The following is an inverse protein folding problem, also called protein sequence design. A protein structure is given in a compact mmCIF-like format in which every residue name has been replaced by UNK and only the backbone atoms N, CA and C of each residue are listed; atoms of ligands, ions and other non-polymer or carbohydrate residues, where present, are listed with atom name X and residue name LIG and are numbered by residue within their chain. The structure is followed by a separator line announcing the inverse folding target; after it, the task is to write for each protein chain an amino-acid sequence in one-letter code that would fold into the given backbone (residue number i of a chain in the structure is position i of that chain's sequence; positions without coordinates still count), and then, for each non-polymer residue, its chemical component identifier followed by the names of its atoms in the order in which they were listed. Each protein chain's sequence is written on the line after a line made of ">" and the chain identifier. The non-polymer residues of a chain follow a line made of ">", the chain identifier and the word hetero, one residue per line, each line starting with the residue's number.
data_IF_654233615536
#
_entry.id   IF_654233615536
#
_cell.length_a   1.000
_cell.length_b   1.000
_cell.length_c   1.000
_cell.angle_alpha   90.00
_cell.angle_beta   90.00
_cell.angle_gamma   90.00
#
_symmetry.space_group_name_H-M   'P 1'
#
loop_
_entity.id
_entity.type
_entity.pdbx_description
1 polymer ?
#
# COMPACT_ATOMS: atom_id res chain seq x y z
N UNK A 1 -2.28 3.78 -6.77
CA UNK A 1 -2.29 2.75 -6.58
C UNK A 1 -1.65 1.75 -7.99
N UNK A 2 -2.00 2.60 -8.85
CA UNK A 2 -1.70 2.35 -10.51
C UNK A 2 -0.19 2.04 -10.34
N UNK A 3 0.41 2.82 -9.90
CA UNK A 3 1.77 2.62 -10.08
C UNK A 3 2.62 1.00 -9.37
N UNK A 4 1.69 0.59 -8.71
CA UNK A 4 2.16 -0.71 -7.84
C UNK A 4 1.39 -1.54 -7.87
N UNK A 5 0.69 -1.69 -9.30
CA UNK A 5 -0.05 -2.78 -9.78
C UNK A 5 0.47 -3.78 -10.72
N UNK A 6 0.35 -5.04 -10.20
CA UNK A 6 1.28 -5.92 -10.92
C UNK A 6 0.67 -6.88 -12.05
N UNK A 7 -0.77 -6.63 -12.27
CA UNK A 7 -1.57 -6.55 -13.57
C UNK A 7 -2.73 -5.16 -14.06
N UNK A 8 -2.99 -5.09 -15.61
CA UNK A 8 -3.39 -3.76 -15.93
C UNK A 8 -4.18 -2.84 -15.26
N UNK A 9 -4.29 -2.17 -14.47
CA UNK A 9 -5.02 -1.02 -14.15
C UNK A 9 -5.32 -0.32 -15.12
N UNK A 10 -7.51 -0.17 -14.96
CA UNK A 10 -7.79 0.61 -15.92
C UNK A 10 -8.23 1.70 -14.93
N UNK A 11 -8.42 3.05 -14.91
CA UNK A 11 -9.02 4.03 -14.26
C UNK A 11 -10.16 3.95 -15.16
N UNK A 12 -11.17 4.62 -14.12
CA UNK A 12 -12.74 5.45 -14.40
C UNK A 12 -12.44 6.09 -15.32
N UNK A 13 -11.20 7.15 -15.17
CA UNK A 13 -11.25 7.99 -16.04
C UNK A 13 -10.47 7.57 -17.59
N UNK A 14 -10.54 6.51 -17.56
CA UNK A 14 -10.52 6.07 -19.26
C UNK A 14 -11.96 5.92 -19.94
N UNK A 15 -12.86 5.72 -19.20
CA UNK A 15 -14.53 5.49 -19.76
C UNK A 15 -14.79 7.04 -20.12
N UNK A 16 -14.92 7.61 -21.58
CA UNK A 16 -15.57 8.66 -22.08
C UNK A 16 -16.88 8.64 -21.53
N UNK A 17 -17.74 7.85 -21.26
CA UNK A 17 -19.11 8.00 -20.59
C UNK A 17 -19.55 8.37 -19.36
N UNK A 18 -18.61 8.36 -18.85
CA UNK A 18 -18.75 8.91 -17.35
C UNK A 18 -17.84 10.10 -16.57
N UNK A 19 -16.83 10.29 -18.29
CA UNK A 19 -15.65 11.59 -17.66
C UNK A 19 -15.88 12.50 -17.02
N UNK A 20 -17.05 12.78 -17.17
CA UNK A 20 -17.57 14.00 -16.20
C UNK A 20 -18.42 14.03 -14.88
N UNK A 21 -18.57 12.91 -14.68
CA UNK A 21 -19.12 12.56 -13.35
C UNK A 21 -18.10 11.42 -12.93
N UNK A 22 -16.70 11.81 -13.29
CA UNK A 22 -15.46 10.98 -12.05
C UNK A 22 -14.79 11.96 -11.48
N UNK A 23 -14.30 11.76 -10.27
CA UNK A 23 -13.29 12.64 -9.37
C UNK A 23 -12.26 11.65 -8.97
N UNK A 24 -11.48 12.06 -9.61
CA UNK A 24 -10.06 11.26 -9.56
C UNK A 24 -9.03 11.49 -8.20
N UNK A 25 -9.22 11.15 -6.97
CA UNK A 25 -8.08 11.76 -5.90
C UNK A 25 -6.97 10.79 -6.10
N UNK A 26 -5.29 11.37 -6.28
CA UNK A 26 -4.42 10.86 -5.97
C UNK A 26 -2.89 11.39 -5.39
N UNK A 27 -1.99 10.95 -5.13
CA UNK A 27 -1.04 11.47 -4.21
C UNK A 27 0.25 10.90 -4.43
N UNK A 28 0.87 11.73 -4.22
CA UNK A 28 2.87 11.03 -4.59
C UNK A 28 3.47 10.56 -3.57
N UNK A 29 2.67 10.39 -2.59
CA UNK A 29 3.16 9.60 -1.47
C UNK A 29 3.76 8.05 -1.72
N UNK A 30 3.11 7.39 -2.50
CA UNK A 30 3.27 5.94 -2.66
C UNK A 30 4.15 5.81 -3.83
N UNK A 31 3.46 6.45 -5.13
CA UNK A 31 4.23 6.12 -6.49
C UNK A 31 5.31 6.90 -6.93
N UNK A 32 5.49 7.96 -5.77
CA UNK A 32 6.88 8.69 -5.84
C UNK A 32 8.06 8.75 -4.52
N UNK A 33 7.23 8.08 -3.59
CA UNK A 33 8.14 7.91 -2.33
C UNK A 33 8.20 9.75 -1.38
N UNK A 34 7.27 10.08 -1.97
CA UNK A 34 7.21 11.28 -1.31
C UNK A 34 5.86 11.42 0.23
N UNK A 35 6.79 10.50 0.76
CA UNK A 35 5.32 10.12 1.95
C UNK A 35 5.76 11.99 2.98
N UNK A 36 6.55 12.38 3.27
CA UNK A 36 6.89 13.47 4.06
C UNK A 36 6.42 14.79 3.28
N UNK A 37 6.48 14.61 2.10
CA UNK A 37 6.16 15.97 1.06
C UNK A 37 4.15 16.55 1.58
N UNK A 38 3.55 15.29 2.03
CA UNK A 38 2.09 15.42 2.04
C UNK A 38 1.25 16.15 1.19
N UNK A 39 1.95 15.77 -0.45
CA UNK A 39 0.72 16.35 -1.32
C UNK A 39 0.20 15.12 -1.74
N UNK A 40 -1.03 15.66 -2.85
CA UNK A 40 -2.08 14.55 -3.62
C UNK A 40 -2.95 16.08 -4.47
N UNK A 41 -3.27 14.99 -5.17
CA UNK A 41 -4.05 15.69 -6.35
C UNK A 41 -5.31 15.42 -7.03
N UNK A 42 -6.40 16.45 -6.91
CA UNK A 42 -7.40 15.71 -7.53
C UNK A 42 -7.59 16.05 -9.25
N UNK A 43 -8.55 15.62 -9.48
CA UNK A 43 -8.99 15.42 -11.25
C UNK A 43 -10.78 15.35 -11.24
N UNK A 44 -10.99 16.29 -11.46
CA UNK A 44 -12.31 16.77 -11.24
C UNK A 44 -13.18 17.68 -12.52
N UNK A 45 -14.33 17.52 -12.82
CA UNK A 45 -15.21 17.80 -14.25
C UNK A 45 -15.12 19.68 -13.18
N UNK A 46 -15.21 20.40 -14.71
CA UNK A 46 -15.00 21.77 -14.41
C UNK A 46 -15.97 22.79 -13.39
N UNK A 47 -17.21 22.41 -13.31
CA UNK A 47 -18.08 22.63 -12.51
C UNK A 47 -18.31 22.14 -10.88
N UNK A 48 -17.24 21.29 -10.91
CA UNK A 48 -16.88 20.47 -9.04
C UNK A 48 -15.92 20.86 -8.41
N UNK A 49 -14.93 21.56 -9.44
CA UNK A 49 -13.72 21.84 -9.00
C UNK A 49 -13.43 23.30 -8.34
N UNK A 50 -14.70 24.15 -8.47
CA UNK A 50 -14.73 25.40 -7.77
C UNK A 50 -14.69 24.87 -6.25
N UNK A 51 -15.95 23.73 -6.44
CA UNK A 51 -16.15 23.65 -4.94
C UNK A 51 -15.34 23.01 -4.18
N UNK A 52 -14.25 22.12 -4.75
CA UNK A 52 -13.29 20.87 -4.07
C UNK A 52 -12.33 22.42 -3.55
N UNK A 53 -12.00 23.38 -4.62
CA UNK A 53 -11.07 23.93 -4.25
C UNK A 53 -11.37 25.45 -3.45
N UNK A 54 -12.65 25.60 -2.92
CA UNK A 54 -13.44 26.57 -1.91
C UNK A 54 -13.30 25.69 -0.58
N UNK A 55 -13.19 24.29 -0.12
CA UNK A 55 -13.52 23.70 0.57
C UNK A 55 -12.37 23.27 0.65
N UNK A 56 -11.17 23.20 0.06
CA UNK A 56 -9.75 22.97 0.42
C UNK A 56 -9.16 24.16 1.44
N UNK A 57 -9.73 24.92 0.20
CA UNK A 57 -9.07 26.85 0.96
C UNK A 57 -9.43 26.52 2.32
N UNK A 58 -10.82 26.36 2.69
CA UNK A 58 -11.45 26.69 3.97
C UNK A 58 -10.65 25.63 4.67
N UNK A 59 -10.42 24.50 4.49
CA UNK A 59 -10.09 23.46 6.00
C UNK A 59 -8.45 23.26 6.08
N UNK A 60 -7.92 23.40 4.78
CA UNK A 60 -6.02 23.68 4.86
C UNK A 60 -5.52 24.60 4.72
N UNK A 61 -6.25 25.83 4.02
CA UNK A 61 -5.62 27.17 3.71
C UNK A 61 -5.07 26.79 2.14
N UNK A 62 -3.48 27.44 2.22
CA UNK A 62 -2.53 27.38 0.82
C UNK A 62 -1.64 26.02 1.49
N UNK A 63 -1.82 25.32 0.39
CA UNK A 63 -0.66 24.42 0.18
C UNK A 63 1.06 24.94 -0.14
N UNK A 64 1.85 24.30 0.97
CA UNK A 64 2.95 24.50 0.94
C UNK A 64 3.59 24.44 -0.95
N UNK A 65 3.85 25.98 -1.27
CA UNK A 65 4.54 25.73 -2.49
C UNK A 65 5.89 25.09 -2.88
N UNK A 66 6.47 24.43 -1.88
CA UNK A 66 7.82 23.51 -2.41
C UNK A 66 7.28 22.57 -2.51
N UNK A 67 6.29 22.03 -1.97
CA UNK A 67 5.50 20.60 -2.14
C UNK A 67 5.38 21.18 -3.56
N UNK A 68 4.35 22.07 -3.88
CA UNK A 68 3.70 22.16 -5.09
C UNK A 68 4.66 22.26 -6.37
N UNK A 69 5.64 22.51 -6.23
CA UNK A 69 6.84 22.64 -7.27
C UNK A 69 7.47 21.10 -7.59
N UNK A 70 7.84 20.60 -6.87
CA UNK A 70 8.03 18.88 -6.32
C UNK A 70 7.80 18.20 -7.08
N UNK A 71 5.82 18.57 -7.19
CA UNK A 71 4.87 17.58 -7.71
C UNK A 71 5.05 17.32 -8.90
N UNK A 72 4.87 18.94 -9.48
CA UNK A 72 4.86 19.21 -10.90
C UNK A 72 5.99 18.33 -11.25
N UNK A 73 7.82 19.05 -10.52
CA UNK A 73 8.41 18.00 -11.63
C UNK A 73 8.43 17.00 -11.50
N UNK A 74 8.14 16.02 -10.43
CA UNK A 74 7.53 14.75 -10.34
C UNK A 74 7.01 13.98 -11.52
N UNK A 75 5.79 14.70 -12.25
CA UNK A 75 4.93 14.24 -12.52
C UNK A 75 5.31 14.81 -14.33
N UNK A 76 6.30 16.00 -14.65
CA UNK A 76 6.87 16.34 -15.74
C UNK A 76 7.86 15.00 -15.77
N UNK A 77 8.68 14.99 -14.87
CA UNK A 77 10.39 13.89 -15.41
C UNK A 77 9.93 12.47 -15.07
N UNK A 78 8.94 12.21 -14.11
CA UNK A 78 9.15 10.90 -14.17
C UNK A 78 7.41 10.16 -13.48
N UNK A 79 6.58 10.38 -14.93
CA UNK A 79 5.33 10.54 -14.84
C UNK A 79 4.87 9.06 -14.92
N UNK A 80 5.53 7.73 -15.05
CA UNK A 80 5.55 6.70 -14.27
C UNK A 80 7.08 6.23 -13.87
N UNK A 81 6.27 5.54 -12.61
CA UNK A 81 7.54 5.02 -12.17
C UNK A 81 7.87 3.18 -11.81
N UNK A 82 7.89 2.78 -13.29
CA UNK A 82 7.79 1.51 -13.28
C UNK A 82 8.85 0.17 -12.09
N UNK A 83 10.28 1.00 -11.74
CA UNK A 83 11.06 0.08 -11.21
C UNK A 83 10.05 -0.40 -9.60
N UNK A 84 9.69 0.67 -9.04
CA UNK A 84 8.88 0.23 -7.56
C UNK A 84 7.86 -0.98 -8.30
N UNK A 85 7.31 -0.98 -8.95
CA UNK A 85 6.50 -2.40 -9.27
C UNK A 85 7.22 -3.44 -9.43
N UNK A 86 8.33 -3.08 -9.94
CA UNK A 86 8.44 -4.89 -10.42
C UNK A 86 9.55 -4.66 -9.01
N UNK A 87 10.21 -4.11 -8.34
CA UNK A 87 10.67 -4.61 -7.24
C UNK A 87 9.82 -5.44 -6.07
N UNK A 88 8.81 -4.61 -5.56
CA UNK A 88 7.54 -4.97 -4.64
C UNK A 88 6.90 -6.24 -5.47
N UNK A 89 6.83 -6.30 -7.04
CA UNK A 89 6.40 -7.89 -7.21
C UNK A 89 7.27 -9.18 -7.23
N UNK A 90 8.43 -8.76 -7.06
CA UNK A 90 9.11 -10.16 -6.67
C UNK A 90 9.25 -10.09 -5.62
N UNK A 91 9.24 -9.02 -4.61
CA UNK A 91 9.31 -9.19 -2.93
C UNK A 91 7.90 -9.85 -2.74
N UNK A 92 6.68 -9.58 -3.43
CA UNK A 92 5.46 -10.42 -2.76
C UNK A 92 5.45 -11.92 -3.62
N UNK A 93 5.72 -11.88 -4.25
CA UNK A 93 5.92 -13.34 -5.21
C UNK A 93 6.88 -14.45 -4.35
N UNK A 94 8.00 -13.78 -3.86
CA UNK A 94 9.09 -14.58 -2.90
C UNK A 94 8.44 -14.96 -1.66
N UNK A 95 7.79 -13.98 -1.08
CA UNK A 95 7.39 -13.68 0.61
C UNK A 95 6.17 -14.49 0.47
N UNK A 96 5.53 -14.52 -0.54
CA UNK A 96 3.66 -15.24 -0.97
C UNK A 96 4.57 -16.58 -0.76
N UNK A 97 5.29 -17.26 -1.39
CA UNK A 97 5.77 -18.60 -1.37
C UNK A 97 6.20 -19.11 0.09
N UNK A 98 7.24 -18.12 0.03
CA UNK A 98 7.71 -18.39 1.27
C UNK A 98 7.25 -18.75 2.83
N UNK A 99 6.09 -17.91 2.79
CA UNK A 99 5.08 -17.95 3.86
C UNK A 99 3.80 -19.36 3.77
N UNK A 100 3.87 -19.34 2.47
CA UNK A 100 2.66 -20.71 2.07
C UNK A 100 3.31 -21.89 2.37
N UNK A 101 4.77 -22.17 1.87
CA UNK A 101 5.74 -23.64 2.27
C UNK A 101 5.72 -23.74 3.68
N UNK A 102 5.62 -22.24 4.94
CA UNK A 102 4.96 -22.80 6.28
C UNK A 102 3.99 -23.04 5.93
N UNK A 103 2.89 -23.31 5.59
CA UNK A 103 1.45 -23.53 5.51
C UNK A 103 0.66 -22.17 6.33
N UNK A 104 0.94 -21.22 6.01
CA UNK A 104 -0.09 -19.81 5.84
C UNK A 104 -0.90 -19.82 4.80
N UNK A 105 -1.94 -19.17 4.82
CA UNK A 105 -2.45 -18.95 3.95
C UNK A 105 -2.47 -17.23 3.10
N UNK A 106 -1.99 -17.33 2.17
CA UNK A 106 -1.66 -16.47 1.16
C UNK A 106 -2.59 -15.74 0.73
N UNK A 107 -3.21 -14.84 0.82
CA UNK A 107 -4.26 -13.67 -0.07
C UNK A 107 -3.49 -13.40 -1.51
N UNK A 108 -3.62 -14.16 -2.73
CA UNK A 108 -3.08 -13.63 -4.01
C UNK A 108 -2.41 -12.12 -3.98
N UNK A 109 -1.86 -11.51 -3.80
CA UNK A 109 -0.99 -10.15 -4.11
C UNK A 109 -1.38 -9.69 -5.34
N UNK A 110 -2.22 -8.85 -5.86
CA UNK A 110 -2.67 -8.15 -6.93
C UNK A 110 -1.81 -6.43 -7.30
N UNK A 111 -0.96 -6.16 -6.16
CA UNK A 111 -0.51 -4.75 -6.09
C UNK A 111 0.12 -4.40 -4.55
N UNK A 112 0.63 -3.10 -4.86
CA UNK A 112 0.69 -2.83 -3.40
C UNK A 112 2.13 -3.19 -3.02
N UNK A 113 2.70 -2.77 -1.71
CA UNK A 113 3.70 -3.32 -0.83
C UNK A 113 3.39 -4.17 0.31
N UNK A 114 2.03 -5.04 0.31
CA UNK A 114 1.74 -5.69 1.76
C UNK A 114 1.43 -7.04 1.18
N UNK A 115 1.56 -7.57 2.40
CA UNK A 115 0.70 -8.89 1.77
C UNK A 115 -0.11 -9.07 2.89
N UNK A 116 -1.30 -9.73 2.50
CA UNK A 116 -2.55 -10.01 3.93
C UNK A 116 -2.34 -11.30 4.14
N UNK A 117 -2.28 -11.79 5.06
CA UNK A 117 -1.66 -13.18 5.63
C UNK A 117 -2.62 -14.00 6.60
N UNK A 118 -3.31 -15.30 6.24
CA UNK A 118 -4.07 -16.01 7.39
C UNK A 118 -3.12 -16.80 7.94
N UNK A 119 -2.98 -16.87 9.56
CA UNK A 119 -2.39 -17.86 10.64
C UNK A 119 -3.47 -18.48 11.12
N UNK A 120 -4.48 -18.65 10.39
CA UNK A 120 -5.56 -19.63 11.57
C UNK A 120 -5.59 -21.45 11.13
N UNK A 121 -4.57 -21.48 10.87
CA UNK A 121 -3.54 -23.13 11.30
C UNK A 121 -3.02 -23.00 12.24
N UNK A 122 -2.26 -22.01 13.15
CA UNK A 122 -1.36 -21.86 13.60
C UNK A 122 -2.27 -21.20 15.06
N UNK A 123 -3.13 -20.28 15.44
CA UNK A 123 -3.55 -20.26 16.04
C UNK A 123 -5.04 -19.55 15.77
N UNK A 124 -5.95 -19.44 17.36
CA UNK A 124 -7.04 -19.08 17.18
C UNK A 124 -7.29 -17.94 17.80
N UNK A 125 -6.13 -17.38 18.50
CA UNK A 125 -6.05 -16.19 19.14
C UNK A 125 -6.64 -15.21 18.23
N UNK A 126 -7.12 -14.14 18.56
CA UNK A 126 -7.70 -12.53 17.82
C UNK A 126 -6.24 -12.25 17.03
N UNK A 127 -6.31 -11.45 15.94
CA UNK A 127 -5.41 -10.90 15.38
C UNK A 127 -4.67 -9.84 16.13
N UNK A 128 -5.07 -9.26 17.04
CA UNK A 128 -4.10 -8.48 17.78
C UNK A 128 -3.00 -9.26 19.06
N UNK A 129 -3.90 -10.23 19.74
CA UNK A 129 -2.94 -10.96 20.60
C UNK A 129 -1.79 -11.68 19.56
N UNK A 130 -2.43 -12.38 18.41
CA UNK A 130 -1.16 -13.00 17.77
C UNK A 130 -0.43 -11.99 17.22
N UNK A 131 -0.94 -10.76 16.55
CA UNK A 131 0.72 -10.06 16.34
C UNK A 131 1.70 -9.08 17.30
N UNK A 132 1.04 -9.11 18.95
CA UNK A 132 1.33 -8.68 20.03
C UNK A 132 2.74 -10.05 20.08
N UNK A 133 1.99 -11.04 20.23
CA UNK A 133 2.98 -12.52 20.72
C UNK A 133 4.15 -12.80 19.43
N UNK A 134 3.78 -12.36 18.39
CA UNK A 134 4.79 -12.39 17.05
C UNK A 134 6.26 -11.41 17.36
N UNK A 135 5.29 -9.98 17.90
CA UNK A 135 6.25 -9.92 17.74
C UNK A 135 6.92 -9.42 18.85
N UNK A 136 6.46 -9.52 19.89
CA UNK A 136 7.45 -9.83 21.50
C UNK A 136 8.75 -10.99 21.05
N UNK A 137 7.64 -12.51 20.79
CA UNK A 137 8.93 -13.46 20.87
C UNK A 137 10.14 -13.26 19.26
N UNK A 138 9.42 -12.49 18.56
CA UNK A 138 10.54 -12.54 17.13
C UNK A 138 11.16 -11.31 16.85
N UNK A 139 10.39 -10.25 17.39
CA UNK A 139 10.81 -8.96 17.05
C UNK A 139 10.24 -8.65 15.84
N UNK A 140 8.87 -9.49 14.66
CA UNK A 140 8.74 -9.22 13.40
C UNK A 140 7.29 -8.51 14.05
N UNK A 141 7.34 -7.00 13.42
CA UNK A 141 6.26 -5.71 13.48
C UNK A 141 5.23 -5.94 12.72
N UNK A 142 3.98 -6.75 12.57
CA UNK A 142 2.84 -6.94 11.70
C UNK A 142 1.84 -5.95 11.94
N UNK A 143 0.79 -5.64 11.08
CA UNK A 143 -0.41 -4.87 11.70
C UNK A 143 -1.56 -6.06 11.85
N UNK A 144 -2.25 -6.02 12.76
CA UNK A 144 -2.99 -6.83 13.07
C UNK A 144 -4.64 -6.95 12.14
N UNK A 145 -4.97 -7.94 11.69
CA UNK A 145 -6.93 -8.14 10.75
C UNK A 145 -7.46 -7.69 10.96
N UNK A 146 -7.73 -7.43 12.26
CA UNK A 146 -8.58 -6.67 12.74
C UNK A 146 -9.26 -5.08 12.53
N UNK A 147 -7.99 -4.32 11.83
CA UNK A 147 -7.73 -3.23 11.70
C UNK A 147 -8.27 -2.91 10.57
N UNK A 148 -9.00 -4.30 9.77
CA UNK A 148 -9.00 -4.43 8.65
C UNK A 148 -10.15 -5.26 8.17
N UNK A 149 -11.12 -4.95 9.28
CA UNK A 149 -12.51 -5.71 9.87
C UNK A 149 -11.96 -6.92 9.35
N UNK A 150 -11.05 -7.89 8.96
CA UNK A 150 -11.03 -9.13 9.00
C UNK A 150 -9.99 -10.03 10.23
N UNK A 151 -10.60 -10.71 11.28
CA UNK A 151 -9.44 -11.23 12.17
C UNK A 151 -9.26 -12.49 11.44
N UNK A 152 -8.11 -13.04 12.32
CA UNK A 152 -7.49 -14.18 11.52
C UNK A 152 -6.27 -13.98 10.81
N UNK A 153 -6.16 -12.74 10.19
CA UNK A 153 -5.05 -11.97 9.30
C UNK A 153 -4.25 -11.56 10.14
N UNK A 154 -3.20 -11.44 9.70
CA UNK A 154 -2.46 -10.03 9.36
C UNK A 154 -1.92 -9.47 8.55
N UNK A 155 -1.29 -7.98 7.99
CA UNK A 155 -0.63 -7.31 7.16
C UNK A 155 0.90 -7.08 7.31
N UNK A 156 1.59 -8.22 6.67
CA UNK A 156 2.60 -7.97 6.45
C UNK A 156 3.62 -6.82 5.49
N UNK A 157 4.47 -6.01 5.54
CA UNK A 157 4.92 -4.29 4.74
C UNK A 157 6.00 -5.35 4.15
N UNK A 158 6.30 -4.75 2.41
CA UNK A 158 7.32 -5.67 1.81
C UNK A 158 8.49 -4.34 1.30
N UNK A 159 8.56 -3.49 2.36
CA UNK A 159 9.27 -2.26 2.30
C UNK A 159 10.58 -2.41 2.59
N UNK A 160 11.18 -3.36 3.13
CA UNK A 160 12.24 -3.58 3.08
C UNK A 160 12.84 -4.26 2.34
N UNK A 161 14.54 -4.31 2.61
CA UNK A 161 15.29 -5.06 1.23
C UNK A 161 14.84 -6.94 1.22
N UNK A 162 15.47 -7.35 0.47
CA UNK A 162 15.05 -9.10 0.57
C UNK A 162 15.67 -10.10 1.45
N UNK A 163 16.96 -9.74 1.99
CA UNK A 163 17.85 -10.22 2.89
C UNK A 163 16.71 -10.36 4.30
N UNK A 164 16.36 -8.79 4.94
CA UNK A 164 15.94 -8.39 5.72
C UNK A 164 14.19 -9.45 5.76
N UNK A 165 13.55 -9.14 5.02
CA UNK A 165 12.25 -10.10 4.40
C UNK A 165 12.61 -11.62 4.66
N UNK A 166 13.62 -12.01 4.65
CA UNK A 166 14.02 -13.98 4.67
C UNK A 166 14.45 -13.81 5.91
N UNK A 167 15.19 -12.69 6.43
CA UNK A 167 15.23 -13.17 8.32
C UNK A 167 13.98 -13.07 8.69
N UNK A 168 12.86 -12.47 8.24
CA UNK A 168 11.85 -12.16 9.04
C UNK A 168 10.76 -13.43 9.10
N UNK A 169 10.73 -14.07 7.50
CA UNK A 169 10.43 -15.58 7.18
C UNK A 169 11.09 -16.30 8.10
N UNK A 170 11.92 -16.47 8.38
CA UNK A 170 12.95 -17.27 9.30
C UNK A 170 12.71 -17.05 10.55
N UNK A 171 12.51 -15.84 11.32
CA UNK A 171 12.00 -15.84 12.31
C UNK A 171 10.51 -15.82 12.68
N UNK A 172 9.77 -16.08 11.96
CA UNK A 172 8.11 -16.49 12.16
C UNK A 172 8.17 -17.83 12.18
N UNK A 173 9.25 -18.57 10.82
CA UNK A 173 9.64 -20.35 11.06
C UNK A 173 9.86 -21.21 12.81
N UNK A 174 10.48 -20.23 13.03
CA UNK A 174 10.62 -20.54 15.03
C UNK A 174 9.96 -19.98 15.41
N UNK A 175 8.86 -19.52 15.49
CA UNK A 175 8.07 -18.47 16.23
C UNK A 175 6.85 -19.74 15.95
N UNK A 176 5.92 -20.58 14.55
CA UNK A 176 4.97 -21.20 14.72
C UNK A 176 5.67 -23.02 14.61
N UNK A 177 6.73 -23.23 14.88
CA UNK A 177 7.21 -24.28 14.91
C UNK A 177 7.94 -24.93 16.58
#
# INVERSE_FOLDING_TARGET
>A
YSAISFYPFVSFASYESIKDKVIILNGFSKSHSMTGWRIGYSIAPAEIRKYILNASFNNVGSMVSLSCAIAEYALEKFPVITEFRDIYRERALTMSKDLADLGFEIIEPRGAFYLFVGYGNFSKKSSLDFSLELLDKTGVAVVPGEAFAEDGYFRIALTQDMPLLKEAVKRIKGFIG
#
